data_IF_720909973308
#
_entry.id   IF_720909973308
#
_cell.length_a   1.000
_cell.length_b   1.000
_cell.length_c   1.000
_cell.angle_alpha   90.00
_cell.angle_beta   90.00
_cell.angle_gamma   90.00
#
_symmetry.space_group_name_H-M   'P 1'
#
loop_
_entity.id
_entity.type
_entity.pdbx_description
1 polymer ?
#
# COMPACT_ATOMS: atom_id res chain seq x y z
N UNK A 1 -7.41 -7.82 19.03
CA UNK A 1 -7.02 -7.49 17.93
C UNK A 1 -5.04 -7.13 18.74
N UNK A 2 -4.38 -7.27 18.38
CA UNK A 2 -3.26 -6.53 19.21
C UNK A 2 -2.60 -5.47 17.65
N UNK A 3 -2.83 -4.30 17.82
CA UNK A 3 -2.74 -3.06 17.43
C UNK A 3 -1.23 -3.19 17.01
N UNK A 4 -0.12 -3.35 16.55
CA UNK A 4 1.39 -3.17 16.82
C UNK A 4 1.64 -1.30 16.43
N UNK A 5 1.80 -1.03 17.63
CA UNK A 5 2.15 0.87 17.65
C UNK A 5 3.10 0.88 16.84
N UNK A 6 4.16 0.98 16.05
CA UNK A 6 4.88 0.97 15.71
C UNK A 6 4.38 1.48 14.03
N UNK A 7 4.81 2.38 13.48
CA UNK A 7 4.08 3.09 12.71
C UNK A 7 4.92 2.14 11.16
N UNK A 8 4.35 2.23 9.97
CA UNK A 8 5.14 1.43 9.18
C UNK A 8 6.46 2.07 8.45
N UNK A 9 7.12 0.93 8.32
CA UNK A 9 8.19 1.45 7.95
C UNK A 9 8.70 2.27 6.70
N UNK A 10 9.23 3.42 6.26
CA UNK A 10 9.48 4.08 4.85
C UNK A 10 9.28 2.95 3.98
N UNK A 11 9.92 1.30 3.81
CA UNK A 11 9.97 0.42 2.67
C UNK A 11 8.55 0.17 2.62
N UNK A 12 8.05 0.08 3.87
CA UNK A 12 6.38 -0.69 3.75
C UNK A 12 5.32 0.19 2.94
N UNK A 13 5.60 1.86 3.41
CA UNK A 13 4.98 2.85 2.45
C UNK A 13 5.33 3.13 1.00
N UNK A 14 6.60 2.54 0.63
CA UNK A 14 6.65 2.44 -0.64
C UNK A 14 6.63 1.34 -1.74
N UNK A 15 6.58 0.32 -0.64
CA UNK A 15 5.59 -0.75 -1.25
C UNK A 15 4.19 -0.69 -1.55
N UNK A 16 3.98 0.00 -0.54
CA UNK A 16 2.24 0.74 -0.80
C UNK A 16 1.82 1.42 -1.98
N UNK A 17 2.86 2.24 -1.90
CA UNK A 17 2.26 3.04 -3.18
C UNK A 17 2.41 2.18 -4.59
N UNK A 18 3.72 1.51 -4.53
CA UNK A 18 4.04 0.81 -5.98
C UNK A 18 3.00 0.16 -6.56
N UNK A 19 2.13 -0.45 -4.98
CA UNK A 19 0.70 -1.51 -5.68
C UNK A 19 -0.32 -0.76 -5.31
N UNK A 20 -0.34 0.56 -5.40
CA UNK A 20 -1.47 1.76 -5.61
C UNK A 20 -1.36 1.78 -7.21
N UNK A 21 0.38 2.77 -7.77
CA UNK A 21 0.25 2.75 -9.11
C UNK A 21 0.10 1.63 -10.09
N UNK A 22 0.71 0.52 -9.48
CA UNK A 22 0.39 -0.59 -10.32
C UNK A 22 -1.39 -0.87 -10.91
N UNK A 23 -2.06 -1.03 -9.16
CA UNK A 23 -3.46 -0.73 -9.84
C UNK A 23 -4.02 0.08 -10.24
N UNK A 24 -3.38 1.56 -10.47
CA UNK A 24 -4.30 2.61 -11.35
C UNK A 24 -3.74 2.67 -12.21
N UNK A 25 -2.38 2.50 -12.84
CA UNK A 25 -1.72 2.53 -14.48
C UNK A 25 -2.33 1.28 -15.30
N UNK A 26 -2.17 0.15 -14.49
CA UNK A 26 -2.56 -1.25 -15.32
C UNK A 26 -4.52 -1.87 -15.46
N UNK A 27 -4.83 -0.60 -14.69
CA UNK A 27 -6.61 -1.20 -14.94
C UNK A 27 -7.17 -2.33 -14.65
N UNK A 28 -6.43 -3.17 -13.53
CA UNK A 28 -6.86 -4.10 -13.33
C UNK A 28 -6.13 -5.42 -13.47
N UNK A 29 -5.15 -5.19 -14.34
CA UNK A 29 -4.38 -6.39 -15.03
C UNK A 29 -2.98 -6.70 -14.77
N UNK A 30 -2.34 -5.77 -13.80
CA UNK A 30 -1.12 -6.58 -13.33
C UNK A 30 -1.04 -6.05 -11.51
N UNK A 31 -1.99 -7.94 -11.07
CA UNK A 31 -1.65 -7.81 -9.66
C UNK A 31 -0.34 -7.69 -9.07
N UNK A 32 -0.42 -7.06 -7.75
CA UNK A 32 1.18 -7.13 -7.24
C UNK A 32 0.97 -8.73 -6.89
N UNK A 33 2.44 -9.22 -6.45
CA UNK A 33 2.07 -10.87 -5.99
C UNK A 33 2.63 -10.19 -4.67
N UNK A 34 2.82 -11.51 -3.90
CA UNK A 34 3.06 -11.59 -2.47
C UNK A 34 4.10 -11.94 -2.21
N UNK A 35 5.14 -12.22 -3.22
CA UNK A 35 6.32 -12.94 -3.60
C UNK A 35 7.05 -11.10 -3.38
N UNK A 36 6.69 -10.08 -4.37
CA UNK A 36 6.94 -8.98 -3.69
C UNK A 36 7.08 -7.96 -3.33
N UNK A 37 6.31 -8.24 -2.51
CA UNK A 37 6.04 -7.62 -1.03
C UNK A 37 6.68 -7.86 0.16
N UNK A 38 7.39 -8.87 0.20
CA UNK A 38 8.64 -9.84 1.04
C UNK A 38 7.88 -9.33 2.74
N UNK A 39 8.87 -9.02 3.51
CA UNK A 39 8.56 -8.44 4.69
C UNK A 39 7.78 -7.39 5.52
N UNK A 40 7.80 -6.79 4.04
CA UNK A 40 6.23 -5.52 4.19
C UNK A 40 4.84 -6.17 4.43
N UNK A 41 4.73 -7.22 3.58
CA UNK A 41 3.70 -8.06 3.13
C UNK A 41 2.40 -8.12 4.48
N UNK A 42 3.40 -9.28 5.67
CA UNK A 42 2.76 -9.49 6.73
C UNK A 42 2.76 -8.02 7.49
N UNK A 43 3.57 -7.05 7.73
CA UNK A 43 2.84 -5.74 8.25
C UNK A 43 1.77 -4.93 7.68
N UNK A 44 1.85 -5.00 6.41
CA UNK A 44 0.37 -3.96 5.97
C UNK A 44 -0.34 -5.14 6.06
N UNK A 45 -0.57 -6.42 6.18
CA UNK A 45 -1.50 -7.17 5.91
C UNK A 45 -2.28 -7.15 7.10
N UNK A 46 -1.53 -7.17 8.04
CA UNK A 46 -1.67 -6.80 9.39
C UNK A 46 -2.50 -5.97 10.37
N UNK A 47 -2.31 -4.70 9.06
CA UNK A 47 -2.89 -3.40 9.43
C UNK A 47 -3.87 -3.02 8.97
N UNK A 48 -4.46 -4.30 7.52
CA UNK A 48 -5.64 -4.26 7.33
C UNK A 48 -5.27 -2.81 6.43
N UNK A 49 -4.21 -2.87 5.75
CA UNK A 49 -3.72 -1.86 4.13
C UNK A 49 -3.61 -2.38 3.13
N UNK A 50 -3.41 -3.54 3.22
CA UNK A 50 -3.29 -4.31 2.07
C UNK A 50 -4.34 -5.65 1.99
N UNK A 51 -4.90 -6.08 1.22
CA UNK A 51 -6.03 -7.18 1.44
C UNK A 51 -4.97 -8.32 0.27
N UNK A 52 -5.84 -9.76 0.24
CA UNK A 52 -4.80 -10.77 -0.65
C UNK A 52 -6.16 -11.09 -1.21
N UNK A 53 -6.69 -11.89 -2.77
CA UNK A 53 -7.75 -12.06 -3.41
C UNK A 53 -7.26 -13.46 -4.49
N UNK A 54 -7.49 -14.64 -4.62
CA UNK A 54 -7.11 -15.02 -5.34
C UNK A 54 -8.04 -14.75 -6.83
N UNK A 55 -7.15 -14.58 -7.94
CA UNK A 55 -6.78 -13.92 -9.14
C UNK A 55 -6.68 -15.08 -10.21
N UNK A 56 -7.45 -15.01 -11.73
CA UNK A 56 -6.47 -15.83 -12.56
C UNK A 56 -6.21 -14.59 -13.43
N UNK A 57 -5.12 -14.93 -13.27
CA UNK A 57 -4.06 -14.25 -14.34
C UNK A 57 -2.91 -15.75 -15.48
N UNK A 58 -3.26 -15.27 -16.66
CA UNK A 58 -2.71 -15.96 -17.72
C UNK A 58 -3.26 -17.48 -17.65
N UNK A 59 -4.44 -17.81 -17.38
CA UNK A 59 -5.21 -18.42 -16.79
C UNK A 59 -4.63 -19.45 -15.78
N UNK A 60 -3.76 -19.30 -14.90
CA UNK A 60 -3.48 -19.28 -13.57
C UNK A 60 -4.03 -18.80 -12.76
N UNK A 61 -4.90 -19.58 -11.30
CA UNK A 61 -5.06 -19.53 -10.12
C UNK A 61 -3.74 -18.85 -9.69
N UNK A 62 -3.86 -17.26 -9.18
CA UNK A 62 -2.36 -16.86 -8.02
C UNK A 62 -2.96 -15.75 -7.35
N UNK A 63 -2.48 -15.85 -5.94
CA UNK A 63 -2.23 -15.30 -5.33
C UNK A 63 -2.07 -13.95 -5.52
N UNK A 64 -3.39 -12.67 -5.02
CA UNK A 64 -2.85 -11.45 -6.02
C UNK A 64 -2.94 -10.52 -4.11
N UNK A 65 -2.10 -9.23 -4.75
CA UNK A 65 -2.03 -8.24 -3.24
C UNK A 65 -2.94 -7.07 -4.13
N UNK A 66 -4.00 -6.68 -3.57
CA UNK A 66 -5.05 -5.54 -3.17
C UNK A 66 -4.80 -4.22 -2.40
N UNK A 67 -5.01 -3.32 -2.94
CA UNK A 67 -4.81 -2.13 -1.80
C UNK A 67 -6.28 -2.09 -1.22
N UNK A 68 -6.53 -1.97 -0.20
CA UNK A 68 -7.80 -1.73 0.57
C UNK A 68 -7.74 0.00 0.78
N UNK A 69 -9.19 -0.12 1.22
CA UNK A 69 -9.97 1.29 1.04
C UNK A 69 -8.88 1.91 2.24
N UNK A 70 -8.67 1.69 3.31
CA UNK A 70 -7.73 1.68 4.45
C UNK A 70 -6.30 2.01 3.96
N UNK A 71 -5.97 1.19 3.05
CA UNK A 71 -4.60 1.63 2.78
C UNK A 71 -4.60 3.01 1.87
N UNK A 72 -5.61 2.63 0.95
CA UNK A 72 -5.58 4.38 -0.22
C UNK A 72 -5.59 5.52 0.84
N UNK A 73 -6.58 5.51 2.04
CA UNK A 73 -6.82 6.51 3.02
C UNK A 73 -5.36 6.64 3.20
N UNK A 74 -4.48 6.03 3.98
CA UNK A 74 -3.61 5.90 4.71
C UNK A 74 -2.27 6.26 4.15
N UNK A 75 -2.37 6.06 2.45
CA UNK A 75 -1.31 6.73 1.70
C UNK A 75 -1.76 8.64 1.72
N UNK A 76 -2.60 8.55 1.16
CA UNK A 76 -3.88 10.09 0.98
C UNK A 76 -3.71 10.67 2.11
N UNK A 77 -3.79 10.18 3.52
CA UNK A 77 -3.28 10.95 4.28
C UNK A 77 -1.87 11.37 4.61
N UNK A 78 -0.71 10.40 4.75
CA UNK A 78 0.91 10.86 4.13
C UNK A 78 0.57 12.04 3.28
N UNK A 79 0.49 11.97 2.26
CA UNK A 79 0.65 13.22 1.20
C UNK A 79 0.01 14.13 1.34
N UNK A 80 -1.07 14.12 2.21
CA UNK A 80 -2.26 15.45 2.96
C UNK A 80 -0.49 16.00 4.22
N UNK A 81 -0.01 14.64 4.50
CA UNK A 81 0.58 15.61 5.72
C UNK A 81 2.44 15.84 4.82
N UNK A 82 2.51 15.91 3.81
CA UNK A 82 3.50 16.12 3.23
C UNK A 82 3.58 17.64 2.90
N UNK A 83 2.07 17.72 2.18
CA UNK A 83 1.81 19.36 1.67
C UNK A 83 1.41 19.91 2.98
N UNK A 84 0.84 19.68 3.84
CA UNK A 84 1.08 20.50 5.00
C UNK A 84 2.01 20.73 5.59
N UNK A 85 3.26 20.45 5.24
CA UNK A 85 5.23 20.85 5.55
C UNK A 85 5.32 21.87 5.24
N UNK A 86 4.83 22.09 3.81
CA UNK A 86 5.64 23.13 3.16
C UNK A 86 5.35 24.58 3.41
N UNK A 87 4.24 24.54 3.76
CA UNK A 87 3.18 25.83 4.17
C UNK A 87 3.76 26.83 5.64
N UNK A 88 4.74 25.67 6.51
CA UNK A 88 5.44 26.35 7.67
C UNK A 88 6.69 27.07 6.92
N UNK A 89 7.38 27.06 6.30
CA UNK A 89 8.94 27.54 5.59
C UNK A 89 8.65 28.82 5.18
N UNK A 90 7.95 29.13 4.47
CA UNK A 90 7.77 31.10 3.92
C UNK A 90 6.93 31.42 4.71
N UNK A 91 7.16 31.64 5.66
CA UNK A 91 6.96 33.55 7.10
C UNK A 91 8.22 33.15 8.34
N UNK A 92 9.14 33.75 7.88
CA UNK A 92 10.02 34.29 8.72
C UNK A 92 10.88 35.73 8.11
#
# INVERSE_FOLDING_TARGET
>A
MHINPRPPTKRMIEKLKECLEKETVYGEKIPCLPEEMKSSLAGLYKRGLIGTRMDVVNEKKVLCIFVTDSGKQFVADLEKKVLKKEEKSKTS
#
